data_IF_268074822332
#
_entry.id   IF_268074822332
#
_cell.length_a   1.000
_cell.length_b   1.000
_cell.length_c   1.000
_cell.angle_alpha   90.00
_cell.angle_beta   90.00
_cell.angle_gamma   90.00
#
_symmetry.space_group_name_H-M   'P 1'
#
loop_
_entity.id
_entity.type
_entity.pdbx_description
1 polymer ?
#
# COMPACT_ATOMS: atom_id res chain seq x y z
N UNK A 1 2.96 -11.26 -3.60
CA UNK A 1 3.12 -11.12 -5.13
C UNK A 1 5.18 -10.73 -4.71
N UNK A 2 6.08 -11.64 -5.75
CA UNK A 2 7.27 -11.06 -5.79
C UNK A 2 7.68 -10.18 -5.90
N UNK A 3 8.11 -9.03 -5.27
CA UNK A 3 8.92 -7.77 -5.49
C UNK A 3 10.51 -8.20 -6.05
N UNK A 4 10.91 -6.72 -6.55
CA UNK A 4 12.29 -6.56 -7.20
C UNK A 4 12.98 -5.11 -6.54
N UNK A 5 13.85 -5.17 -6.61
CA UNK A 5 14.66 -3.94 -5.78
C UNK A 5 13.99 -2.68 -6.48
N UNK A 6 13.71 -1.48 -6.23
CA UNK A 6 13.33 -0.36 -6.96
C UNK A 6 12.03 -0.02 -7.58
N UNK A 7 11.40 -1.33 -8.05
CA UNK A 7 10.53 -1.35 -8.61
C UNK A 7 8.80 -1.03 -8.17
N UNK A 8 8.20 -0.15 -8.87
CA UNK A 8 6.70 0.62 -8.39
C UNK A 8 5.40 -0.50 -8.87
N UNK A 9 4.81 -0.30 -7.63
CA UNK A 9 3.70 -1.30 -7.74
C UNK A 9 2.35 -0.96 -7.67
N UNK A 10 1.40 -0.80 -8.91
CA UNK A 10 -0.10 -0.21 -7.94
C UNK A 10 -0.59 -1.45 -7.33
N UNK A 11 -0.97 -0.65 -6.77
CA UNK A 11 -1.75 -1.62 -5.72
C UNK A 11 -3.66 -0.60 -5.51
N UNK A 12 -4.52 -1.68 -6.33
CA UNK A 12 -5.70 -0.89 -6.37
C UNK A 12 -6.53 -2.00 -5.08
N UNK A 13 -7.56 -1.19 -4.27
CA UNK A 13 -9.02 -1.66 -3.62
C UNK A 13 -10.05 -1.32 -4.79
N UNK A 14 -11.09 -2.39 -4.94
CA UNK A 14 -11.77 -2.21 -5.10
C UNK A 14 -13.38 -2.64 -5.01
N UNK A 15 -14.24 -1.55 -4.44
CA UNK A 15 -15.61 -2.75 -4.19
C UNK A 15 -16.68 -1.74 -3.81
N UNK A 16 -17.95 -2.34 -3.21
CA UNK A 16 -19.28 -1.44 -2.85
C UNK A 16 -18.23 -0.08 -2.81
N UNK A 17 -18.89 1.18 -2.21
CA UNK A 17 -18.94 2.59 -1.95
C UNK A 17 -18.28 2.13 -0.45
N UNK A 18 -16.64 2.70 -0.09
CA UNK A 18 -16.31 2.50 1.16
C UNK A 18 -16.05 3.90 1.47
N UNK A 19 -15.84 4.25 2.82
CA UNK A 19 -15.33 5.27 3.43
C UNK A 19 -13.46 5.60 3.85
N UNK A 20 -13.16 4.20 4.36
CA UNK A 20 -12.43 4.00 4.95
C UNK A 20 -11.92 2.80 4.16
N UNK A 21 -10.15 2.79 4.36
CA UNK A 21 -9.50 1.38 4.13
C UNK A 21 -8.08 1.89 4.89
N UNK A 22 -7.65 0.95 5.28
CA UNK A 22 -6.12 0.44 5.83
C UNK A 22 -5.13 -0.48 4.81
N UNK A 23 -4.53 -0.40 3.63
CA UNK A 23 -3.57 -1.32 3.30
C UNK A 23 -2.15 -1.18 3.59
N UNK A 24 -1.94 -2.57 4.73
CA UNK A 24 -0.23 -2.41 4.83
C UNK A 24 0.40 -3.90 3.75
N UNK A 25 1.68 -3.71 3.67
CA UNK A 25 2.94 -4.36 3.14
C UNK A 25 3.55 -5.47 4.08
N UNK A 26 3.37 -6.27 4.07
CA UNK A 26 4.47 -7.42 4.96
C UNK A 26 5.14 -8.43 3.97
N UNK A 27 6.26 -8.84 5.20
CA UNK A 27 7.27 -10.04 4.17
C UNK A 27 6.13 -10.96 4.68
N UNK A 28 7.20 -12.44 4.30
CA UNK A 28 6.78 -14.07 4.59
C UNK A 28 6.58 -13.91 6.29
N UNK A 29 7.44 -13.83 6.67
CA UNK A 29 7.98 -13.61 8.24
C UNK A 29 6.71 -12.36 9.12
N UNK A 30 5.88 -11.79 8.20
CA UNK A 30 4.97 -9.75 8.73
C UNK A 30 5.88 -8.95 9.23
N UNK A 31 6.94 -9.19 8.77
CA UNK A 31 7.62 -7.76 9.27
C UNK A 31 7.04 -7.04 7.76
N UNK A 32 6.58 -5.25 8.51
CA UNK A 32 6.73 -4.41 7.52
C UNK A 32 7.57 -3.93 6.33
N UNK A 33 7.64 -4.25 5.03
CA UNK A 33 8.17 -3.53 4.21
C UNK A 33 7.75 -2.72 3.01
N UNK A 34 8.25 -2.17 2.51
CA UNK A 34 8.39 -1.00 1.27
C UNK A 34 7.95 0.47 2.15
N UNK A 35 7.49 1.09 1.17
CA UNK A 35 6.87 2.40 1.41
C UNK A 35 5.78 2.54 0.52
N UNK A 36 4.82 3.17 0.91
CA UNK A 36 3.69 3.87 -0.34
C UNK A 36 4.09 5.14 -0.65
N UNK A 37 3.83 5.93 -1.49
CA UNK A 37 3.91 7.25 -2.02
C UNK A 37 2.79 8.09 -1.46
N UNK A 38 2.50 9.67 -1.20
CA UNK A 38 1.10 10.00 -1.40
C UNK A 38 0.70 10.12 -2.73
N UNK A 39 -0.98 10.04 -2.99
CA UNK A 39 -1.42 10.04 -4.07
C UNK A 39 -3.08 10.61 -3.60
N UNK A 40 -3.74 10.37 -4.55
CA UNK A 40 -5.25 10.55 -4.86
C UNK A 40 -6.35 9.87 -3.83
N UNK A 41 -6.69 10.22 -2.88
CA UNK A 41 -7.68 8.98 -2.09
C UNK A 41 -7.02 8.92 -0.97
N UNK A 42 -5.86 8.91 -0.61
CA UNK A 42 -5.01 8.22 0.11
C UNK A 42 -3.80 8.85 0.72
N UNK A 43 -3.00 8.56 1.92
CA UNK A 43 -1.98 8.92 2.29
C UNK A 43 -1.67 7.83 2.75
N UNK A 44 0.55 7.96 3.14
CA UNK A 44 0.76 6.72 3.59
C UNK A 44 0.87 7.52 5.61
N UNK A 45 1.07 6.40 6.20
CA UNK A 45 1.52 6.48 7.52
C UNK A 45 2.62 6.63 7.87
N UNK A 46 3.28 7.41 8.44
CA UNK A 46 4.93 8.16 8.47
C UNK A 46 5.62 6.58 9.36
N UNK A 47 5.27 6.17 10.80
CA UNK A 47 5.73 5.53 11.46
C UNK A 47 5.46 3.60 10.75
N UNK A 48 4.81 3.24 9.52
CA UNK A 48 4.52 2.20 9.34
C UNK A 48 4.50 1.96 7.69
N UNK A 49 5.10 0.39 7.05
CA UNK A 49 4.48 0.30 5.83
C UNK A 49 3.55 -0.02 5.33
N UNK A 50 2.24 1.45 5.41
CA UNK A 50 1.00 1.06 5.50
C UNK A 50 0.69 2.64 4.83
N UNK A 51 -0.80 2.36 4.26
CA UNK A 51 -1.62 3.85 3.74
C UNK A 51 -2.98 3.69 4.35
N UNK A 52 -3.79 4.95 4.21
CA UNK A 52 -4.80 4.94 4.90
C UNK A 52 -5.40 5.64 3.99
N UNK A 53 -7.22 5.95 4.00
CA UNK A 53 -7.66 7.21 3.03
C UNK A 53 -7.42 8.65 3.89
N UNK A 54 -7.27 9.37 2.85
CA UNK A 54 -7.36 10.93 3.62
C UNK A 54 -8.75 11.80 3.88
N UNK A 55 -9.78 11.06 3.44
CA UNK A 55 -10.83 11.58 3.81
C UNK A 55 -12.30 10.58 3.79
N UNK A 56 -13.40 10.88 4.29
CA UNK A 56 -14.47 10.08 4.46
C UNK A 56 -15.47 10.10 3.60
N UNK A 57 -14.90 10.66 2.28
CA UNK A 57 -15.95 10.69 1.31
C UNK A 57 -15.96 9.23 0.49
N UNK A 58 -17.03 9.05 0.14
CA UNK A 58 -17.65 7.86 -0.75
C UNK A 58 -16.23 7.92 -1.80
N UNK A 59 -15.66 6.22 -2.21
CA UNK A 59 -14.85 5.65 -2.96
C UNK A 59 -15.15 4.73 -3.52
N UNK A 60 -15.37 4.32 -4.83
CA UNK A 60 -15.63 3.08 -5.30
C UNK A 60 -13.77 2.31 -5.59
N UNK A 61 -12.96 3.27 -6.27
CA UNK A 61 -11.32 2.80 -6.00
C UNK A 61 -10.94 3.58 -5.76
N UNK A 62 -9.46 3.09 -5.12
CA UNK A 62 -8.55 3.95 -4.68
C UNK A 62 -6.87 3.18 -5.19
N UNK A 63 -6.28 3.73 -6.26
CA UNK A 63 -5.09 3.52 -6.69
C UNK A 63 -3.73 4.09 -5.82
N UNK A 64 -2.64 3.04 -5.20
CA UNK A 64 -1.68 3.40 -4.10
C UNK A 64 -0.79 2.58 -4.99
N UNK A 65 0.52 3.86 -4.86
CA UNK A 65 1.86 3.48 -5.53
C UNK A 65 2.44 2.94 -4.29
N UNK A 66 3.49 1.80 -4.35
CA UNK A 66 3.98 1.25 -3.77
C UNK A 66 5.44 1.14 -4.15
N UNK A 67 6.49 1.40 -3.05
CA UNK A 67 8.02 1.10 -3.66
C UNK A 67 8.57 -0.09 -2.94
N UNK A 68 8.91 -0.86 -3.53
CA UNK A 68 9.82 -1.70 -3.18
C UNK A 68 10.86 -1.28 -2.33
N UNK A 69 11.17 -2.10 -1.54
CA UNK A 69 12.57 -1.66 -0.22
C UNK A 69 13.94 -2.15 -1.38
N UNK A 70 15.03 -0.99 -1.10
CA UNK A 70 16.15 -1.23 -2.34
C UNK A 70 17.31 -1.42 -2.00
N UNK A 71 17.09 -2.31 -0.55
CA UNK A 71 17.80 -3.50 0.07
C UNK A 71 17.36 -4.90 -0.19
N UNK A 72 16.21 -4.85 -0.32
CA UNK A 72 15.63 -6.83 -0.06
C UNK A 72 15.00 -6.76 -1.47
N UNK A 73 14.69 -7.90 -0.94
CA UNK A 73 13.93 -8.87 -2.39
C UNK A 73 12.94 -9.40 -2.17
N UNK A 74 12.45 -10.40 -2.25
CA UNK A 74 11.19 -11.41 -1.47
C UNK A 74 9.82 -11.43 -2.18
N UNK A 75 8.88 -11.96 -1.33
CA UNK A 75 7.74 -12.03 -1.06
C UNK A 75 7.20 -10.76 -0.50
N UNK A 76 5.72 -10.02 -1.01
CA UNK A 76 4.87 -9.14 -0.48
C UNK A 76 3.35 -9.32 -0.51
N UNK A 77 2.90 -9.56 0.74
CA UNK A 77 1.25 -9.33 0.92
C UNK A 77 0.90 -8.25 1.17
N UNK A 78 0.09 -7.71 0.70
CA UNK A 78 -0.88 -6.71 0.78
C UNK A 78 -2.12 -7.13 1.71
N UNK A 79 -2.20 -6.58 2.58
CA UNK A 79 -3.44 -6.75 3.80
C UNK A 79 -4.03 -5.67 3.77
#
# INVERSE_FOLDING_TARGET
MLFRLRAPVTVYTVGKPFRGFKVKSVDEQGHEVGRFKPGAGYKPLSECAAATHFSRADKERVEMHWLAPADKCGRVHFK
#
